data_IF_384485173456
#
_entry.id   IF_384485173456
#
_cell.length_a   1.000
_cell.length_b   1.000
_cell.length_c   1.000
_cell.angle_alpha   90.00
_cell.angle_beta   90.00
_cell.angle_gamma   90.00
#
_symmetry.space_group_name_H-M   'P 1'
#
loop_
_entity.id
_entity.type
_entity.pdbx_description
1 polymer ?
#
# COMPACT_ATOMS: atom_id res chain seq x y z
N UNK A 1 19.93 -0.53 1.77
CA UNK A 1 18.79 -1.22 2.66
C UNK A 1 18.36 -1.68 1.05
N UNK A 2 18.88 -1.97 -0.04
CA UNK A 2 18.04 -3.04 -1.13
C UNK A 2 16.80 -1.90 -1.25
N UNK A 3 16.61 -1.10 -0.80
CA UNK A 3 15.26 -0.24 -1.63
C UNK A 3 14.13 -0.97 -0.88
N UNK A 4 13.64 -2.03 -0.43
CA UNK A 4 12.59 -2.55 0.22
C UNK A 4 11.41 -2.09 -0.18
N UNK A 5 11.13 -1.14 0.88
CA UNK A 5 9.90 0.28 1.60
C UNK A 5 8.35 -0.62 1.26
N UNK A 6 8.69 -2.15 1.21
CA UNK A 6 6.89 -3.09 1.57
C UNK A 6 7.25 -4.25 1.93
N UNK A 7 6.73 -4.25 3.36
CA UNK A 7 7.05 -5.07 3.81
C UNK A 7 6.64 -6.91 3.42
N UNK A 8 5.88 -6.79 2.48
CA UNK A 8 5.44 -8.17 1.75
C UNK A 8 6.94 -8.30 0.50
N UNK A 9 8.15 -7.62 -0.25
CA UNK A 9 8.90 -7.63 -0.52
C UNK A 9 10.07 -8.01 0.57
N UNK A 10 9.71 -7.50 1.89
CA UNK A 10 10.73 -7.80 2.85
C UNK A 10 11.17 -9.21 2.79
N UNK A 11 9.42 -9.52 3.31
CA UNK A 11 9.27 -11.04 3.71
C UNK A 11 9.72 -12.00 2.67
N UNK A 12 9.41 -11.81 1.16
CA UNK A 12 9.67 -12.61 0.42
C UNK A 12 11.06 -12.55 0.34
N UNK A 13 12.16 -11.56 0.57
CA UNK A 13 13.64 -11.81 0.55
C UNK A 13 13.95 -12.27 2.10
N UNK A 14 13.22 -12.39 3.27
CA UNK A 14 13.62 -13.43 3.99
C UNK A 14 13.25 -14.65 4.25
N UNK A 15 12.20 -15.15 3.18
CA UNK A 15 12.30 -16.69 2.73
C UNK A 15 13.00 -17.24 1.85
N UNK A 16 13.35 -16.83 0.42
CA UNK A 16 14.00 -16.81 -0.78
C UNK A 16 15.43 -15.90 -1.26
N UNK A 17 15.21 -15.26 -0.72
CA UNK A 17 16.65 -14.50 -1.01
C UNK A 17 17.80 -14.53 0.30
N UNK A 18 17.42 -15.34 1.33
CA UNK A 18 18.38 -15.46 2.55
C UNK A 18 18.37 -13.88 3.08
N UNK A 19 17.51 -13.33 3.30
CA UNK A 19 17.69 -11.98 4.07
C UNK A 19 17.60 -11.78 5.66
N UNK A 20 18.86 -11.60 6.16
CA UNK A 20 18.55 -11.97 7.79
C UNK A 20 17.08 -11.47 8.62
N UNK A 21 16.25 -12.31 8.88
CA UNK A 21 15.30 -11.80 9.67
C UNK A 21 15.26 -11.03 10.60
N UNK A 22 16.00 -10.95 11.59
CA UNK A 22 15.95 -9.58 12.68
C UNK A 22 16.02 -8.46 11.77
N UNK A 23 16.84 -8.56 10.61
CA UNK A 23 16.83 -7.33 9.90
C UNK A 23 15.79 -6.86 9.14
N UNK A 24 14.75 -7.76 8.77
CA UNK A 24 13.76 -8.22 8.14
C UNK A 24 12.89 -7.42 8.88
N UNK A 25 12.34 -8.21 10.24
CA UNK A 25 11.42 -7.70 10.72
C UNK A 25 11.45 -5.82 11.34
N UNK A 26 13.50 -5.57 11.44
CA UNK A 26 13.42 -3.86 11.65
C UNK A 26 13.32 -2.99 10.78
N UNK A 27 13.13 -3.42 9.44
CA UNK A 27 12.76 -3.05 7.90
C UNK A 27 11.16 -2.78 8.18
N UNK A 28 10.49 -3.90 7.77
CA UNK A 28 8.98 -3.58 8.32
C UNK A 28 8.55 -2.97 9.58
N UNK A 29 8.98 -2.76 10.80
CA UNK A 29 8.70 -2.14 11.48
C UNK A 29 9.19 -0.01 10.87
N UNK A 30 10.27 -0.22 10.77
CA UNK A 30 10.63 1.10 9.96
C UNK A 30 9.70 1.41 8.70
N UNK A 31 9.58 0.57 8.17
CA UNK A 31 8.44 1.13 6.57
C UNK A 31 7.04 1.22 7.35
N UNK A 32 6.65 0.99 8.20
CA UNK A 32 5.11 1.01 9.10
C UNK A 32 5.50 2.78 10.06
N UNK A 33 6.48 2.84 10.75
CA UNK A 33 6.63 3.76 11.08
C UNK A 33 6.91 5.17 10.26
N UNK A 34 7.61 4.46 9.43
CA UNK A 34 7.80 5.78 7.80
C UNK A 34 6.63 6.26 7.41
N UNK A 35 5.77 4.97 7.10
CA UNK A 35 4.10 5.50 6.61
C UNK A 35 3.02 6.19 7.38
N UNK A 36 3.35 6.02 8.60
CA UNK A 36 2.67 6.66 9.85
C UNK A 36 3.20 7.70 9.90
N UNK A 37 4.77 8.17 9.92
CA UNK A 37 5.50 9.83 10.11
C UNK A 37 4.70 10.61 8.96
N UNK A 38 4.55 10.06 7.45
CA UNK A 38 4.73 10.83 6.02
C UNK A 38 3.01 11.32 6.43
N UNK A 39 2.43 10.39 6.83
CA UNK A 39 0.85 10.89 7.19
C UNK A 39 0.35 11.73 8.19
N UNK A 40 1.18 12.02 8.97
CA UNK A 40 0.89 13.00 10.28
C UNK A 40 1.61 14.34 9.09
N UNK A 41 2.66 14.18 8.98
CA UNK A 41 3.79 15.40 8.30
C UNK A 41 2.98 15.81 7.22
N UNK A 42 1.85 14.75 6.31
CA UNK A 42 1.11 15.47 5.21
C UNK A 42 -0.23 16.23 5.68
N UNK A 43 -0.75 15.65 6.88
CA UNK A 43 -1.58 16.11 7.78
C UNK A 43 -1.40 17.62 8.04
N UNK A 44 -0.17 17.94 8.73
CA UNK A 44 0.39 19.19 9.21
C UNK A 44 0.38 19.85 7.92
N UNK A 45 1.28 19.40 7.20
CA UNK A 45 0.90 20.35 5.90
C UNK A 45 0.04 20.85 4.91
N UNK A 46 -1.24 19.92 4.93
CA UNK A 46 -2.32 20.21 4.70
C UNK A 46 -3.39 20.55 5.49
N UNK A 47 -3.31 21.02 6.81
CA UNK A 47 -3.95 21.25 7.77
C UNK A 47 -5.07 22.57 7.40
N UNK A 48 -4.25 23.70 6.94
CA UNK A 48 -4.79 24.60 6.89
C UNK A 48 -6.29 24.61 5.47
N UNK A 49 -5.70 23.76 5.16
CA UNK A 49 -6.98 23.38 3.69
C UNK A 49 -7.93 22.27 4.21
N UNK A 50 -7.42 21.43 4.99
CA UNK A 50 -8.65 20.21 5.80
C UNK A 50 -9.25 20.58 6.50
N UNK A 51 -8.93 21.42 7.41
CA UNK A 51 -10.18 22.00 8.64
C UNK A 51 -11.36 22.49 7.82
N UNK A 52 -11.06 23.34 7.38
CA UNK A 52 -11.99 24.59 6.21
C UNK A 52 -12.78 23.30 5.68
N UNK A 53 -12.27 21.94 4.64
CA UNK A 53 -13.14 21.24 4.09
C UNK A 53 -13.82 19.88 5.60
N UNK A 54 -13.32 19.96 6.48
CA UNK A 54 -14.34 19.48 7.41
C UNK A 54 -15.35 19.91 8.39
N UNK A 55 -14.95 21.05 8.69
CA UNK A 55 -16.57 21.83 9.10
C UNK A 55 -17.58 22.34 7.98
N UNK A 56 -17.26 22.22 6.72
CA UNK A 56 -18.28 22.12 5.92
C UNK A 56 -19.27 21.22 5.69
N UNK A 57 -18.36 19.96 6.05
CA UNK A 57 -18.93 18.74 5.90
C UNK A 57 -19.33 18.84 7.18
N UNK A 58 -19.13 18.96 8.21
CA UNK A 58 -19.86 19.03 9.71
C UNK A 58 -20.96 20.16 9.58
N UNK A 59 -20.92 20.91 8.86
CA UNK A 59 -22.37 22.18 8.70
C UNK A 59 -23.17 21.26 8.24
N UNK A 60 -23.06 20.51 6.39
CA UNK A 60 -24.00 19.82 5.84
C UNK A 60 -24.07 18.56 6.74
N UNK A 61 -24.05 17.85 8.04
CA UNK A 61 -24.41 16.69 8.60
C UNK A 61 -23.88 16.13 7.78
N UNK A 62 -23.00 15.80 6.72
CA UNK A 62 -22.34 14.84 6.05
C UNK A 62 -21.43 14.18 6.91
N UNK A 63 -20.51 14.40 7.32
CA UNK A 63 -18.94 14.42 7.38
C UNK A 63 -19.26 12.97 8.70
N UNK A 64 -20.09 12.46 9.68
CA UNK A 64 -19.63 11.48 10.14
C UNK A 64 -20.24 10.06 8.86
N UNK A 65 -21.21 10.41 8.13
CA UNK A 65 -21.28 9.65 6.94
C UNK A 65 -20.38 9.43 5.83
N UNK A 66 -19.73 10.41 5.35
CA UNK A 66 -18.45 10.55 4.54
C UNK A 66 -17.22 10.25 5.14
N UNK A 67 -16.84 10.42 6.41
CA UNK A 67 -15.22 10.62 6.79
C UNK A 67 -14.42 9.48 6.44
N UNK A 68 -15.08 8.27 6.83
CA UNK A 68 -14.56 7.07 6.67
C UNK A 68 -14.91 6.31 5.49
N UNK A 69 -14.65 7.24 4.10
CA UNK A 69 -15.02 6.53 3.31
C UNK A 69 -13.60 7.29 2.35
N UNK A 70 -13.35 6.87 0.43
CA UNK A 70 -12.51 7.27 -0.12
C UNK A 70 -12.72 8.27 -0.06
N UNK A 71 -14.00 9.07 -0.39
CA UNK A 71 -14.29 10.87 -0.65
C UNK A 71 -14.30 11.46 1.11
N UNK A 72 -13.78 10.83 1.55
CA UNK A 72 -13.65 11.57 2.92
C UNK A 72 -12.29 11.96 3.33
N UNK A 73 -12.11 13.06 4.39
CA UNK A 73 -11.24 13.47 4.95
C UNK A 73 -10.15 12.34 5.35
N UNK A 74 -10.57 11.40 6.38
CA UNK A 74 -9.96 10.13 6.67
C UNK A 74 -9.22 9.55 5.26
N UNK A 75 -9.59 8.98 4.41
CA UNK A 75 -9.55 8.35 3.26
C UNK A 75 -8.15 9.13 2.88
N UNK A 76 -7.89 10.24 2.66
CA UNK A 76 -6.25 10.59 2.78
C UNK A 76 -5.39 10.00 3.38
N UNK A 77 -5.87 9.57 4.89
CA UNK A 77 -4.52 8.81 5.47
C UNK A 77 -4.68 7.36 5.19
N UNK A 78 -5.66 6.85 5.51
CA UNK A 78 -6.17 5.95 5.29
C UNK A 78 -6.91 5.21 4.41
N UNK A 79 -6.98 3.56 3.88
CA UNK A 79 -7.96 3.76 3.04
C UNK A 79 -9.03 2.97 3.73
N UNK A 80 -10.73 3.27 2.89
CA UNK A 80 -11.60 2.56 3.39
C UNK A 80 -12.46 1.92 1.85
N UNK A 81 -13.57 0.97 2.05
CA UNK A 81 -13.95 0.12 1.07
C UNK A 81 -14.70 1.25 0.47
N UNK A 82 -15.28 1.39 -0.38
CA UNK A 82 -15.81 2.21 -1.13
C UNK A 82 -17.52 1.87 -0.86
N UNK A 83 -18.63 2.90 -0.38
CA UNK A 83 -19.64 2.32 0.42
C UNK A 83 -20.62 1.45 -0.78
N UNK A 84 -20.80 0.43 -0.12
CA UNK A 84 -21.74 -1.01 -0.85
C UNK A 84 -20.88 -1.65 -1.53
N UNK A 85 -19.76 -1.22 -1.41
CA UNK A 85 -18.85 -2.62 -2.32
C UNK A 85 -18.66 -3.78 -1.69
N UNK A 86 -18.41 -4.84 -2.63
CA UNK A 86 -18.36 -6.12 -2.06
C UNK A 86 -16.82 -6.52 -2.20
N UNK A 87 -16.71 -6.58 -0.24
CA UNK A 87 -15.09 -7.34 -0.05
C UNK A 87 -13.92 -7.66 -1.02
N UNK A 88 -14.99 -9.11 -1.56
CA UNK A 88 -14.02 -10.27 -2.34
C UNK A 88 -13.79 -9.40 -4.00
N UNK A 89 -14.77 -8.69 -4.14
CA UNK A 89 -14.37 -7.60 -5.23
C UNK A 89 -13.09 -6.72 -5.25
N UNK A 90 -12.95 -6.28 -3.80
CA UNK A 90 -12.03 -5.48 -3.34
C UNK A 90 -10.80 -5.86 -3.47
N UNK A 91 -10.87 -7.28 -2.75
CA UNK A 91 -9.93 -8.11 -2.20
C UNK A 91 -9.02 -9.19 -3.70
N UNK A 92 -10.30 -9.12 -4.72
CA UNK A 92 -9.42 -9.74 -5.91
C UNK A 92 -9.07 -8.43 -6.57
N UNK A 93 -8.83 -7.45 -6.59
CA UNK A 93 -8.28 -6.02 -7.27
C UNK A 93 -7.27 -6.38 -6.81
N UNK A 94 -7.14 -6.16 -5.15
CA UNK A 94 -6.10 -5.28 -4.72
C UNK A 94 -4.89 -6.70 -5.19
N UNK A 95 -5.38 -8.36 -4.96
CA UNK A 95 -4.88 -9.61 -4.93
C UNK A 95 -3.78 -9.58 -6.22
N UNK A 96 -4.57 -9.05 -7.78
CA UNK A 96 -3.75 -8.92 -9.19
C UNK A 96 -2.92 -7.81 -9.01
N UNK A 97 -3.56 -6.59 -8.29
CA UNK A 97 -2.22 -5.84 -8.73
C UNK A 97 -1.24 -5.79 -8.20
N UNK A 98 -0.98 -6.09 -6.93
CA UNK A 98 -0.15 -7.11 -6.61
C UNK A 98 0.79 -7.80 -7.05
N UNK A 99 -0.17 -9.00 -7.50
CA UNK A 99 0.98 -9.51 -8.48
C UNK A 99 1.36 -9.10 -9.80
N UNK A 100 1.04 -8.42 -9.94
CA UNK A 100 1.36 -7.38 -11.19
C UNK A 100 2.28 -7.00 -10.70
N UNK A 101 2.28 -5.86 -9.79
CA UNK A 101 4.00 -5.30 -8.97
C UNK A 101 4.42 -6.17 -9.00
N UNK A 102 4.19 -7.23 -8.23
CA UNK A 102 5.53 -8.07 -7.83
C UNK A 102 6.37 -8.57 -8.72
N UNK A 103 5.59 -8.77 -9.62
CA UNK A 103 6.62 -9.50 -11.16
C UNK A 103 6.97 -8.53 -11.73
N UNK A 104 6.82 -6.95 -11.81
CA UNK A 104 7.55 -5.95 -12.13
C UNK A 104 8.36 -5.52 -11.13
N UNK A 105 8.59 -5.30 -9.96
CA UNK A 105 9.70 -5.52 -9.02
C UNK A 105 10.34 -6.47 -9.09
N UNK A 106 10.48 -7.87 -8.92
CA UNK A 106 11.28 -8.79 -9.51
C UNK A 106 11.84 -8.94 -10.32
N UNK A 107 11.67 -8.24 -11.48
CA UNK A 107 11.91 -8.34 -12.95
C UNK A 107 12.63 -7.31 -12.71
N UNK A 108 12.69 -6.33 -12.15
CA UNK A 108 13.47 -4.67 -11.78
C UNK A 108 14.66 -5.20 -11.36
N UNK A 109 14.91 -5.82 -10.61
CA UNK A 109 15.79 -5.47 -9.40
C UNK A 109 16.58 -7.18 -9.62
N UNK A 110 16.04 -7.69 -10.68
CA UNK A 110 16.57 -9.06 -11.24
C UNK A 110 18.08 -8.63 -11.95
N UNK A 111 19.04 -9.13 -11.67
CA UNK A 111 20.55 -8.57 -12.23
C UNK A 111 20.69 -9.72 -13.82
N UNK A 112 19.91 -10.64 -13.82
CA UNK A 112 19.97 -11.54 -14.85
C UNK A 112 18.75 -10.58 -16.20
N UNK A 113 18.43 -9.95 -15.56
CA UNK A 113 17.55 -8.79 -16.56
C UNK A 113 17.86 -8.12 -17.24
N UNK A 114 18.38 -8.40 -18.58
CA UNK A 114 19.35 -7.39 -19.43
C UNK A 114 18.36 -6.64 -20.30
N UNK A 115 17.04 -6.40 -19.91
CA UNK A 115 15.96 -5.40 -20.33
C UNK A 115 16.07 -3.87 -19.39
N UNK A 116 16.15 -4.12 -18.09
CA UNK A 116 15.87 -3.37 -16.81
C UNK A 116 17.32 -3.22 -16.33
N UNK A 117 18.01 -1.71 -17.15
CA UNK A 117 19.67 -1.60 -16.21
C UNK A 117 19.22 -1.36 -14.69
N UNK A 118 20.00 -1.74 -13.53
CA UNK A 118 20.04 -1.66 -12.28
C UNK A 118 19.45 0.09 -11.64
N UNK A 119 19.79 0.73 -12.65
CA UNK A 119 19.98 2.59 -12.13
C UNK A 119 17.95 2.54 -12.56
N UNK A 120 17.61 1.98 -13.66
CA UNK A 120 16.31 2.13 -14.12
C UNK A 120 15.38 1.79 -13.41
N UNK A 121 15.52 1.18 -12.33
CA UNK A 121 14.64 -0.43 -11.25
C UNK A 121 13.45 0.65 -10.99
N UNK A 122 14.18 1.54 -9.91
CA UNK A 122 13.09 2.86 -9.43
C UNK A 122 11.99 3.39 -10.25
N UNK A 123 12.46 3.70 -11.47
CA UNK A 123 11.35 4.16 -12.60
C UNK A 123 10.70 3.04 -12.75
N UNK A 124 11.66 2.00 -13.09
CA UNK A 124 10.21 0.87 -13.77
C UNK A 124 9.61 0.67 -12.58
N UNK A 125 9.60 0.26 -11.53
CA UNK A 125 8.73 -0.03 -10.43
C UNK A 125 8.01 1.62 -10.39
N UNK A 126 7.85 2.43 -10.39
CA UNK A 126 6.91 3.32 -10.03
C UNK A 126 6.23 3.46 -11.61
N UNK A 127 6.78 3.13 -12.36
CA UNK A 127 5.50 3.23 -14.06
C UNK A 127 4.83 2.04 -13.83
N UNK A 128 5.16 0.85 -13.26
CA UNK A 128 4.46 -0.09 -13.11
C UNK A 128 3.13 -0.24 -11.62
N UNK A 129 3.88 1.17 -10.15
CA UNK A 129 2.64 1.24 -9.38
C UNK A 129 1.72 2.29 -10.14
N UNK A 130 2.22 3.35 -11.00
CA UNK A 130 1.24 3.84 -11.37
C UNK A 130 0.33 3.79 -12.52
N UNK A 131 0.22 2.73 -13.30
CA UNK A 131 -0.46 1.79 -13.57
C UNK A 131 -1.77 0.53 -13.50
N UNK A 132 -1.02 0.28 -12.71
CA UNK A 132 -1.96 -0.57 -11.04
C UNK A 132 -3.07 0.77 -10.89
N UNK A 133 -2.11 2.13 -9.83
CA UNK A 133 -3.19 3.06 -9.37
C UNK A 133 -4.25 3.26 -10.31
N UNK A 134 -3.78 3.97 -11.33
CA UNK A 134 -4.50 4.91 -12.75
C UNK A 134 -5.65 3.93 -13.12
N UNK A 135 -5.01 2.53 -13.30
CA UNK A 135 -6.02 1.43 -13.78
C UNK A 135 -6.98 0.94 -13.03
N UNK A 136 -6.83 1.10 -11.93
CA UNK A 136 -7.17 -0.07 -10.82
C UNK A 136 -7.02 0.43 -8.65
N UNK A 137 -7.58 1.59 -8.65
CA UNK A 137 -7.71 2.15 -7.76
C UNK A 137 -8.99 2.50 -7.00
N UNK A 138 -10.06 2.19 -8.71
CA UNK A 138 -11.19 2.78 -8.17
C UNK A 138 -12.22 1.82 -7.04
N UNK A 139 -11.82 0.37 -6.59
CA UNK A 139 -12.53 -0.30 -5.35
C UNK A 139 -11.43 0.19 -4.33
N UNK A 140 -10.75 0.59 -4.61
CA UNK A 140 -9.36 0.93 -3.41
C UNK A 140 -8.03 0.19 -3.83
N UNK A 141 -6.84 0.35 -3.48
CA UNK A 141 -5.28 -0.16 -4.04
C UNK A 141 -4.35 0.12 -2.91
N UNK A 142 -4.22 -0.72 -1.92
CA UNK A 142 -3.10 -0.17 -1.16
C UNK A 142 -1.87 -0.89 -1.55
N UNK A 143 -1.66 -1.84 -1.83
CA UNK A 143 -0.51 -2.49 -2.77
C UNK A 143 0.49 -2.70 -2.02
N UNK A 144 0.53 -2.30 -1.15
CA UNK A 144 1.92 -1.91 0.48
C UNK A 144 1.14 -1.91 2.02
N UNK A 145 1.45 -2.99 2.67
CA UNK A 145 1.20 -2.91 4.14
C UNK A 145 1.66 -2.05 4.74
N UNK A 146 2.69 -1.39 4.25
CA UNK A 146 3.61 -0.29 5.16
C UNK A 146 2.62 1.06 4.67
N UNK A 147 2.02 1.29 3.84
CA UNK A 147 1.20 2.67 3.54
C UNK A 147 -0.53 2.28 4.17
N UNK A 148 -0.67 0.86 3.88
CA UNK A 148 -1.94 1.25 5.03
C UNK A 148 -2.03 1.08 5.96
N UNK A 149 -0.79 0.29 6.59
CA UNK A 149 -1.30 0.08 8.42
C UNK A 149 -0.40 1.34 8.83
N UNK A 150 0.34 1.85 8.14
CA UNK A 150 0.91 3.30 8.77
C UNK A 150 0.22 4.46 8.79
N UNK A 151 -0.28 4.80 7.48
CA UNK A 151 -1.81 5.76 7.00
C UNK A 151 -3.10 5.65 8.02
N UNK A 152 -3.14 4.22 8.30
CA UNK A 152 -4.68 3.96 9.25
C UNK A 152 -4.09 4.41 11.02
N UNK A 153 -2.93 3.90 11.16
CA UNK A 153 -2.32 4.40 12.39
C UNK A 153 -2.61 5.73 12.96
N UNK A 154 -2.23 6.78 11.43
CA UNK A 154 -2.18 7.98 11.60
C UNK A 154 -3.69 8.45 11.62
N UNK A 155 -4.45 8.24 10.53
CA UNK A 155 -5.83 8.20 10.36
C UNK A 155 -6.68 8.13 12.05
N UNK A 156 -6.22 6.75 12.96
CA UNK A 156 -6.62 6.54 14.43
C UNK A 156 -5.67 8.12 15.45
N UNK A 157 -5.15 8.35 15.01
CA UNK A 157 -4.36 9.48 15.69
C UNK A 157 -5.03 10.40 15.61
N UNK A 158 -5.43 10.82 13.86
CA UNK A 158 -5.91 12.44 13.78
C UNK A 158 -7.60 12.52 14.21
N UNK A 159 -8.31 11.22 14.15
CA UNK A 159 -9.89 10.86 13.77
C UNK A 159 -10.28 9.89 15.10
N UNK A 160 -9.74 9.41 15.66
CA UNK A 160 -10.23 8.48 16.56
C UNK A 160 -10.37 7.09 16.31
N UNK A 161 -10.35 6.16 16.87
CA UNK A 161 -10.59 4.45 16.68
C UNK A 161 -11.69 3.92 15.77
N UNK A 162 -12.61 5.34 15.10
CA UNK A 162 -13.10 4.87 14.00
C UNK A 162 -12.71 4.40 12.91
N UNK A 163 -11.29 5.20 12.74
CA UNK A 163 -10.68 5.15 11.21
C UNK A 163 -9.83 3.98 10.97
N UNK A 164 -10.28 2.96 12.50
CA UNK A 164 -9.50 1.73 12.01
C UNK A 164 -10.06 1.31 10.74
N UNK A 165 -11.24 1.60 10.22
CA UNK A 165 -12.08 0.63 9.05
C UNK A 165 -12.12 -0.62 8.92
N UNK A 166 -12.78 -1.39 9.92
CA UNK A 166 -13.34 -2.55 9.98
C UNK A 166 -12.49 -3.74 9.23
N UNK A 167 -13.75 -4.48 8.83
CA UNK A 167 -13.05 -5.38 7.81
C UNK A 167 -12.49 -5.17 6.64
N UNK A 168 -12.62 -4.00 6.47
CA UNK A 168 -11.66 -3.49 4.98
C UNK A 168 -9.86 -3.98 5.64
N UNK A 169 -9.90 -3.09 6.84
CA UNK A 169 -8.47 -3.25 7.10
C UNK A 169 -7.69 -4.36 6.97
N UNK A 170 -8.41 -5.48 7.14
CA UNK A 170 -7.30 -6.61 7.10
C UNK A 170 -6.58 -6.86 5.32
N UNK A 171 -8.13 -6.82 4.86
CA UNK A 171 -8.19 -7.03 3.44
C UNK A 171 -6.62 -5.96 2.87
N UNK A 172 -7.03 -4.58 3.02
CA UNK A 172 -5.69 -4.05 2.38
C UNK A 172 -4.07 -3.49 3.07
N UNK A 173 -4.17 -4.53 4.53
CA UNK A 173 -3.10 -4.60 4.98
C UNK A 173 -1.95 -5.85 4.78
N UNK A 174 -3.11 -7.16 4.50
CA UNK A 174 -2.45 -8.41 4.37
C UNK A 174 -2.46 -8.82 2.74
N UNK A 175 -3.19 -8.79 1.93
CA UNK A 175 -3.60 -9.21 0.53
C UNK A 175 -2.67 -9.06 0.04
N UNK A 176 -1.59 -7.99 0.03
CA UNK A 176 -0.32 -7.74 -0.58
C UNK A 176 0.90 -8.86 -0.70
N UNK A 177 0.89 -9.90 0.92
CA UNK A 177 1.67 -10.71 1.44
C UNK A 177 1.78 -11.97 0.69
N UNK A 178 0.28 -12.32 0.57
CA UNK A 178 0.43 -13.61 -0.69
C UNK A 178 0.65 -13.38 -2.05
N UNK A 179 -0.08 -12.57 -2.32
CA UNK A 179 0.18 -11.55 -3.76
C UNK A 179 1.63 -11.89 -4.38
N UNK A 180 2.41 -10.95 -3.55
CA UNK A 180 4.17 -10.86 -3.58
C UNK A 180 4.92 -12.08 -3.52
N UNK A 181 4.39 -13.02 -2.55
CA UNK A 181 5.11 -14.83 -2.99
C UNK A 181 4.99 -15.36 -4.05
N UNK A 182 3.63 -15.46 -4.38
CA UNK A 182 2.75 -15.85 -6.01
C UNK A 182 3.80 -14.88 -6.96
N UNK A 183 3.64 -13.91 -6.96
CA UNK A 183 4.49 -12.78 -7.75
C UNK A 183 5.86 -13.73 -7.83
N UNK A 184 6.52 -13.60 -6.84
CA UNK A 184 7.29 -14.22 -6.65
C UNK A 184 8.10 -15.38 -7.36
N UNK A 185 7.32 -16.49 -6.88
CA UNK A 185 7.20 -17.53 -7.60
C UNK A 185 6.82 -17.96 -9.02
N UNK A 186 6.13 -16.68 -9.35
CA UNK A 186 5.93 -17.01 -10.59
C UNK A 186 7.16 -16.13 -11.69
N UNK A 187 7.46 -15.12 -11.46
CA UNK A 187 8.77 -14.87 -12.18
C UNK A 187 9.86 -15.54 -11.68
N UNK A 188 10.30 -16.23 -10.55
CA UNK A 188 11.56 -17.27 -10.36
C UNK A 188 11.15 -18.41 -11.31
N UNK A 189 9.82 -19.17 -11.35
CA UNK A 189 10.04 -20.43 -12.27
C UNK A 189 9.38 -20.57 -13.03
N UNK A 190 8.92 -19.07 -13.86
CA UNK A 190 8.47 -19.20 -15.06
C UNK A 190 8.93 -18.07 -15.83
N UNK A 191 9.58 -17.01 -15.29
CA UNK A 191 10.32 -15.80 -16.77
C UNK A 191 11.82 -15.98 -15.96
N UNK A 192 12.16 -16.64 -14.81
CA UNK A 192 13.64 -16.70 -14.89
C UNK A 192 14.92 -16.77 -15.75
N UNK A 193 14.08 -18.81 -16.04
CA UNK A 193 14.46 -19.56 -16.86
C UNK A 193 14.94 -19.70 -17.95
N UNK A 194 14.99 -18.45 -18.08
CA UNK A 194 15.50 -18.47 -19.65
C UNK A 194 16.72 -17.41 -19.82
#
# INVERSE_FOLDING_TARGET
>A
SGGHFHPAVTLVKIVFEKFPAHKGVAFVVAQILGGYVACLVVYAQFHNALIPVEQALEAAGKLAEINFTPSGPAGIFGLYAPPGAHLGWVFFNEFICDIVLGLGIFAAVDPSNVFCAPAMAPTFIGAVYAVCIWGYATPGLAANAARDVGGRLAAMTIYGREASGGSYAAIAALTNIPAMFLAYIIYEFLLMDT
#
